data_IF_724952282622
#
_entry.id   IF_724952282622
#
_cell.length_a   1.000
_cell.length_b   1.000
_cell.length_c   1.000
_cell.angle_alpha   90.00
_cell.angle_beta   90.00
_cell.angle_gamma   90.00
#
_symmetry.space_group_name_H-M   'P 1'
#
loop_
_entity.id
_entity.type
_entity.pdbx_description
1 polymer ?
#
# COMPACT_ATOMS: atom_id res chain seq x y z
N UNK A 1 -1.48 0.53 16.70
CA UNK A 1 -0.31 1.19 16.40
C UNK A 1 0.51 0.68 14.75
N UNK A 2 1.58 1.49 14.39
CA UNK A 2 1.73 1.38 13.17
C UNK A 2 3.07 0.90 13.05
N UNK A 3 2.44 -0.84 13.20
CA UNK A 3 4.03 -1.48 13.33
C UNK A 3 4.55 -1.74 12.01
N UNK A 4 6.32 -1.92 12.61
CA UNK A 4 7.20 -1.88 11.40
C UNK A 4 6.57 -2.81 10.42
N UNK A 5 6.34 -4.14 11.07
CA UNK A 5 6.47 -5.14 9.94
C UNK A 5 4.87 -4.71 9.27
N UNK A 6 3.59 -4.29 9.84
CA UNK A 6 2.36 -3.62 8.97
C UNK A 6 2.77 -2.89 8.21
N UNK A 7 4.08 -1.92 8.28
CA UNK A 7 4.29 -1.30 7.43
C UNK A 7 5.02 -1.39 5.97
N UNK A 8 5.79 -2.74 6.39
CA UNK A 8 6.53 -4.10 5.32
C UNK A 8 5.06 -4.58 4.16
N UNK A 9 4.29 -4.88 5.07
CA UNK A 9 3.51 -5.78 4.08
C UNK A 9 2.34 -4.85 3.48
N UNK A 10 1.87 -3.52 4.09
CA UNK A 10 1.41 -2.55 3.53
C UNK A 10 2.42 -1.91 2.51
N UNK A 11 3.30 -1.62 2.42
CA UNK A 11 4.81 -0.76 1.56
C UNK A 11 4.36 -2.63 0.14
N UNK A 12 4.50 -3.61 0.29
CA UNK A 12 4.09 -4.51 -0.58
C UNK A 12 2.96 -4.78 -1.32
N UNK A 13 2.00 -4.77 -1.32
CA UNK A 13 0.76 -4.08 -1.33
C UNK A 13 0.47 -3.16 -1.91
N UNK A 14 1.04 -1.87 -1.65
CA UNK A 14 1.09 -0.37 -2.76
C UNK A 14 1.67 -0.84 -3.92
N UNK A 15 2.88 -1.70 -3.74
CA UNK A 15 3.79 -2.12 -5.04
C UNK A 15 2.78 -3.13 -5.94
N UNK A 16 2.32 -4.15 -6.11
CA UNK A 16 1.36 -4.95 -6.13
C UNK A 16 0.31 -4.52 -7.20
N UNK A 17 -0.14 -3.27 -6.09
CA UNK A 17 -1.41 -2.24 -6.91
C UNK A 17 -1.01 -1.34 -7.74
N UNK A 18 0.49 -0.90 -7.70
CA UNK A 18 1.15 -0.17 -8.99
C UNK A 18 1.96 -0.89 -9.87
N UNK A 19 1.59 -2.22 -10.08
CA UNK A 19 1.75 -3.22 -10.85
C UNK A 19 0.52 -3.36 -11.71
N UNK A 20 -0.62 -2.94 -11.28
CA UNK A 20 -2.11 -3.07 -11.63
C UNK A 20 -2.15 -4.18 -11.33
N UNK A 21 -1.65 -5.21 -10.20
CA UNK A 21 -2.26 -6.17 -9.74
C UNK A 21 -2.99 -6.41 -8.50
N UNK A 22 -3.55 -7.68 -7.96
CA UNK A 22 -4.25 -7.31 -6.88
C UNK A 22 -3.31 -8.25 -5.48
N UNK A 23 -3.15 -7.89 -4.24
CA UNK A 23 -3.02 -8.62 -2.89
C UNK A 23 -3.77 -9.78 -2.94
N UNK A 24 -2.91 -11.10 -2.73
CA UNK A 24 -4.21 -11.91 -2.47
C UNK A 24 -4.45 -12.41 -0.95
N UNK A 25 -4.32 -11.53 -0.07
CA UNK A 25 -4.59 -11.53 1.22
C UNK A 25 -5.14 -10.13 1.64
N UNK A 26 -6.18 -9.61 0.96
CA UNK A 26 -7.01 -8.35 0.82
C UNK A 26 -8.65 -9.44 0.35
N UNK A 27 -9.76 -8.81 0.95
CA UNK A 27 -11.19 -9.10 0.27
C UNK A 27 -11.41 -7.95 -0.55
N UNK A 28 -11.53 -8.68 -1.74
CA UNK A 28 -12.29 -7.86 -3.14
C UNK A 28 -13.86 -7.34 -2.47
N UNK A 29 -13.93 -5.60 -3.11
CA UNK A 29 -15.65 -5.56 -3.01
C UNK A 29 -16.24 -6.04 -4.27
N UNK A 30 -15.69 -6.16 -4.98
CA UNK A 30 -15.70 -7.22 -6.06
C UNK A 30 -14.88 -8.54 -6.48
N UNK A 31 -15.71 -9.89 -6.31
CA UNK A 31 -14.28 -10.32 -7.05
C UNK A 31 -14.51 -11.38 -7.88
N UNK A 32 -15.67 -11.07 -8.50
CA UNK A 32 -16.02 -11.58 -10.09
C UNK A 32 -15.17 -11.13 -11.38
N UNK A 33 -14.60 -9.77 -10.87
CA UNK A 33 -14.54 -8.82 -11.52
C UNK A 33 -12.95 -8.72 -11.49
N UNK A 34 -12.40 -8.92 -12.76
CA UNK A 34 -10.56 -9.15 -13.01
C UNK A 34 -10.56 -7.38 -13.67
N UNK A 35 -9.53 -6.74 -13.38
CA UNK A 35 -9.03 -5.14 -14.11
C UNK A 35 -7.95 -5.41 -14.74
N UNK A 36 -7.95 -4.91 -15.90
CA UNK A 36 -6.20 -5.43 -16.63
C UNK A 36 -5.63 -4.64 -15.66
N UNK A 37 -4.22 -5.89 -16.26
CA UNK A 37 -3.28 -5.37 -15.39
C UNK A 37 -2.08 -4.31 -16.30
N UNK A 38 -2.55 -3.02 -15.90
CA UNK A 38 -1.70 -2.35 -16.19
C UNK A 38 -0.97 -1.49 -15.05
N UNK A 39 -0.20 -0.76 -15.60
CA UNK A 39 0.26 0.75 -14.44
C UNK A 39 -0.62 1.44 -13.86
N UNK A 40 -0.82 1.52 -12.18
CA UNK A 40 -1.65 2.71 -11.80
C UNK A 40 -0.92 3.21 -10.33
N UNK A 41 -1.67 4.77 -10.86
CA UNK A 41 -0.88 5.95 -9.48
C UNK A 41 -1.79 4.81 -8.44
N UNK A 42 -1.47 5.19 -7.34
CA UNK A 42 -1.77 4.59 -5.98
C UNK A 42 -2.08 5.58 -4.66
N UNK A 43 -2.79 5.79 -4.31
CA UNK A 43 -2.84 7.25 -3.08
C UNK A 43 -3.40 5.73 -2.19
N UNK A 44 -2.34 6.46 -0.88
CA UNK A 44 -2.96 5.76 0.68
C UNK A 44 -2.78 6.87 1.61
N UNK A 45 -4.37 6.61 2.35
CA UNK A 45 -4.90 7.63 3.11
C UNK A 45 -5.03 6.93 4.84
N UNK A 46 -3.90 7.72 5.42
CA UNK A 46 -4.18 7.16 6.80
C UNK A 46 -4.96 7.81 7.89
N UNK A 47 -5.56 7.14 7.93
CA UNK A 47 -7.49 7.75 9.01
C UNK A 47 -7.71 7.55 10.30
N UNK A 48 -6.75 6.02 10.73
CA UNK A 48 -6.76 5.97 11.98
C UNK A 48 -5.74 6.33 13.10
N UNK A 49 -6.32 6.05 14.08
CA UNK A 49 -5.10 6.19 14.95
C UNK A 49 -4.98 7.73 15.63
N UNK A 50 -5.87 8.80 15.01
CA UNK A 50 -5.73 10.35 15.88
C UNK A 50 -4.83 11.09 15.23
N UNK A 51 -4.76 12.43 14.84
CA UNK A 51 -4.09 13.45 14.52
C UNK A 51 -2.26 13.51 14.74
N UNK A 52 -2.33 12.88 15.91
CA UNK A 52 -1.15 12.45 16.12
C UNK A 52 0.09 11.25 15.57
N UNK A 53 -0.55 10.59 15.58
CA UNK A 53 0.16 8.96 14.85
C UNK A 53 0.15 8.95 13.08
N UNK A 54 -0.67 9.16 11.96
CA UNK A 54 -1.07 9.47 11.19
C UNK A 54 -0.07 10.22 10.04
N UNK A 55 0.44 10.75 10.43
CA UNK A 55 1.96 11.56 9.50
C UNK A 55 2.51 10.96 9.75
N UNK A 56 3.27 10.17 10.86
CA UNK A 56 4.37 9.41 11.21
C UNK A 56 4.15 8.06 10.35
N UNK A 57 2.99 7.41 10.68
CA UNK A 57 2.89 6.25 9.60
C UNK A 57 2.99 6.56 8.40
N UNK A 58 2.16 7.90 7.57
CA UNK A 58 2.41 8.26 6.57
C UNK A 58 4.28 8.07 5.47
N UNK A 59 4.94 9.21 6.71
CA UNK A 59 5.84 9.17 6.31
C UNK A 59 6.82 8.01 6.51
N UNK A 60 6.67 6.78 7.40
CA UNK A 60 7.26 5.50 7.56
C UNK A 60 6.80 4.33 6.26
N UNK A 61 5.63 4.67 5.81
CA UNK A 61 4.96 4.08 4.63
C UNK A 61 6.07 4.44 3.54
N UNK A 62 5.89 5.84 3.18
CA UNK A 62 6.45 6.50 2.19
C UNK A 62 8.12 6.32 1.87
N UNK A 63 8.48 6.16 3.00
CA UNK A 63 10.40 5.47 2.59
C UNK A 63 10.77 4.30 2.31
N UNK A 64 9.78 3.66 2.73
CA UNK A 64 10.22 1.93 2.27
C UNK A 64 9.37 1.74 1.19
N UNK A 65 8.04 2.37 0.52
CA UNK A 65 7.78 2.82 -0.65
C UNK A 65 9.04 2.82 -1.91
N UNK A 66 9.59 4.41 -1.56
CA UNK A 66 10.90 4.87 -2.52
C UNK A 66 11.43 4.00 -2.51
N UNK A 67 12.15 3.28 -1.38
CA UNK A 67 13.29 2.43 -1.95
C UNK A 67 12.67 1.42 -2.58
N UNK A 68 11.66 0.50 -2.75
CA UNK A 68 11.11 -0.37 -3.38
C UNK A 68 10.76 -0.52 -4.79
N UNK A 69 10.57 0.98 -5.10
CA UNK A 69 10.37 1.26 -6.80
C UNK A 69 11.91 1.65 -7.18
N UNK A 70 13.00 1.34 -6.23
CA UNK A 70 14.57 2.11 -7.08
C UNK A 70 14.83 0.92 -7.32
N UNK A 71 14.17 -0.31 -8.24
CA UNK A 71 14.63 -1.17 -8.50
C UNK A 71 14.32 -1.34 -10.21
N UNK A 72 14.85 -1.03 -11.12
CA UNK A 72 14.42 -1.11 -12.58
C UNK A 72 14.17 -2.37 -12.80
#
# INVERSE_FOLDING_TARGET
>A
CYTPKGLDEWAARVNIWAQGKQPADLRRADPATDAPVKPRDVFVYFITEGKVRAPFGAMALMKRVDQDLSVP
#
